data_IF_930196065152
#
_entry.id   IF_930196065152
#
_cell.length_a   1.000
_cell.length_b   1.000
_cell.length_c   1.000
_cell.angle_alpha   90.00
_cell.angle_beta   90.00
_cell.angle_gamma   90.00
#
_symmetry.space_group_name_H-M   'P 1'
#
loop_
_entity.id
_entity.type
_entity.pdbx_description
1 polymer ?
#
# COMPACT_ATOMS: atom_id res chain seq x y z
N UNK A 1 -17.71 4.87 -11.91
CA UNK A 1 -16.22 4.41 -12.16
C UNK A 1 -16.47 3.44 -13.24
N UNK A 2 -15.49 3.74 -14.56
CA UNK A 2 -14.99 3.26 -16.20
C UNK A 2 -14.48 1.80 -16.22
N UNK A 3 -13.37 1.29 -14.84
CA UNK A 3 -12.83 0.64 -15.18
C UNK A 3 -13.68 -0.88 -14.78
N UNK A 4 -13.57 -2.20 -15.77
CA UNK A 4 -14.30 -3.64 -15.17
C UNK A 4 -14.29 -3.74 -13.32
N UNK A 5 -15.12 -4.19 -12.71
CA UNK A 5 -14.84 -4.49 -11.71
C UNK A 5 -13.70 -5.62 -11.33
N UNK A 6 -13.81 -6.62 -12.14
CA UNK A 6 -12.49 -7.51 -12.38
C UNK A 6 -11.77 -7.29 -12.04
N UNK A 7 -10.62 -6.09 -12.46
CA UNK A 7 -9.43 -5.71 -12.65
C UNK A 7 -9.16 -4.84 -11.36
N UNK A 8 -10.62 -4.20 -10.76
CA UNK A 8 -10.37 -3.69 -9.55
C UNK A 8 -10.06 -4.31 -8.36
N UNK A 9 -10.71 -5.43 -8.35
CA UNK A 9 -10.77 -6.88 -7.67
C UNK A 9 -9.32 -6.70 -7.51
N UNK A 10 -8.93 -7.45 -8.37
CA UNK A 10 -7.58 -8.36 -9.21
C UNK A 10 -6.54 -7.04 -8.05
N UNK A 11 -6.47 -5.85 -8.53
CA UNK A 11 -5.55 -5.28 -7.75
C UNK A 11 -6.07 -5.03 -6.17
N UNK A 12 -7.04 -5.12 -5.85
CA UNK A 12 -7.10 -5.03 -4.04
C UNK A 12 -7.33 -6.58 -3.92
N UNK A 13 -7.15 -7.69 -4.58
CA UNK A 13 -6.49 -9.36 -4.21
C UNK A 13 -5.34 -8.75 -3.86
N UNK A 14 -4.45 -8.19 -4.23
CA UNK A 14 -2.96 -8.48 -4.16
C UNK A 14 -2.52 -7.45 -3.69
N UNK A 15 -3.14 -6.59 -3.21
CA UNK A 15 -2.93 -5.36 -1.98
C UNK A 15 -3.37 -6.62 -0.74
N UNK A 16 -4.76 -6.87 -0.57
CA UNK A 16 -4.82 -8.06 0.32
C UNK A 16 -3.56 -8.84 1.33
N UNK A 17 -3.06 -9.58 -0.29
CA UNK A 17 -2.10 -10.56 0.14
C UNK A 17 -1.01 -9.82 0.81
N UNK A 18 -0.60 -8.72 0.21
CA UNK A 18 0.85 -8.32 0.70
C UNK A 18 0.16 -8.23 2.45
N UNK A 19 -0.90 -7.00 2.98
CA UNK A 19 -1.01 -7.22 4.40
C UNK A 19 -0.80 -8.74 5.33
N UNK A 20 -1.32 -9.53 4.20
CA UNK A 20 -1.55 -10.76 5.33
C UNK A 20 0.28 -11.36 5.39
N UNK A 21 0.88 -10.95 4.30
CA UNK A 21 1.99 -10.93 4.08
C UNK A 21 2.94 -10.66 5.20
N UNK A 22 2.52 -9.64 5.48
CA UNK A 22 3.07 -8.26 6.17
C UNK A 22 2.70 -9.16 7.72
N UNK A 23 1.79 -9.57 7.62
CA UNK A 23 1.49 -9.91 9.23
C UNK A 23 2.08 -11.47 9.77
N UNK A 24 1.93 -12.13 8.74
CA UNK A 24 2.34 -13.12 9.20
C UNK A 24 3.80 -12.81 9.30
N UNK A 25 4.83 -12.38 8.40
CA UNK A 25 6.13 -11.88 9.00
C UNK A 25 6.26 -11.35 10.49
N UNK A 26 5.46 -10.24 10.36
CA UNK A 26 5.97 -9.77 11.70
C UNK A 26 5.08 -10.31 13.40
N UNK A 27 4.50 -11.52 13.05
CA UNK A 27 4.05 -12.41 14.00
C UNK A 27 5.32 -13.41 14.13
N UNK A 28 5.79 -13.73 12.75
CA UNK A 28 6.65 -15.21 13.20
C UNK A 28 8.27 -15.17 12.44
N UNK A 29 8.29 -13.91 11.71
CA UNK A 29 9.86 -14.09 11.70
C UNK A 29 10.36 -12.84 12.37
N UNK A 30 11.10 -12.75 13.10
CA UNK A 30 11.85 -11.28 13.37
C UNK A 30 12.98 -11.19 13.17
N UNK A 31 13.07 -11.65 12.54
CA UNK A 31 14.22 -11.61 11.44
C UNK A 31 14.03 -10.26 9.76
N UNK A 32 12.69 -10.67 9.67
CA UNK A 32 12.04 -10.58 8.24
C UNK A 32 11.26 -9.00 8.56
N UNK A 33 11.63 -8.86 9.48
CA UNK A 33 10.88 -6.96 9.54
C UNK A 33 10.99 -5.79 8.14
N UNK A 34 11.96 -5.96 8.25
CA UNK A 34 12.20 -5.69 6.34
C UNK A 34 11.56 -5.95 5.79
N UNK A 35 11.42 -7.51 5.24
CA UNK A 35 10.24 -7.88 4.12
C UNK A 35 9.28 -7.30 4.32
N UNK A 36 8.77 -7.58 5.99
CA UNK A 36 7.50 -7.65 6.16
C UNK A 36 6.63 -5.41 6.10
N UNK A 37 7.88 -4.64 5.84
CA UNK A 37 7.92 -3.55 5.80
C UNK A 37 7.19 -3.51 4.44
N UNK A 38 8.04 -3.76 3.80
CA UNK A 38 8.11 -4.10 2.13
C UNK A 38 6.88 -4.19 1.65
N UNK A 39 6.25 -5.54 2.30
CA UNK A 39 4.92 -5.57 1.79
C UNK A 39 3.83 -5.00 2.31
N UNK A 40 4.16 -3.83 3.45
CA UNK A 40 3.29 -2.72 3.23
C UNK A 40 3.40 -1.80 2.69
N UNK A 41 4.47 -1.69 2.39
CA UNK A 41 4.81 -0.29 1.23
C UNK A 41 3.72 -1.20 0.02
N UNK A 42 3.80 -2.49 -0.55
CA UNK A 42 3.22 -2.66 -1.66
C UNK A 42 1.42 -3.04 -1.14
N UNK A 43 1.13 -3.34 -0.41
CA UNK A 43 -0.16 -2.84 0.07
C UNK A 43 -0.86 -1.72 -0.06
N UNK A 44 -0.49 -0.91 0.57
CA UNK A 44 -0.35 0.47 0.42
C UNK A 44 -0.54 1.42 -1.36
N UNK A 45 0.34 0.87 -2.15
CA UNK A 45 0.66 0.96 -3.24
C UNK A 45 -0.60 0.61 -4.50
N UNK A 46 -0.74 -0.34 -4.06
CA UNK A 46 -1.82 -1.65 -4.86
C UNK A 46 -2.81 -0.96 -4.80
N UNK A 47 -3.42 -0.82 -3.33
CA UNK A 47 -4.49 -0.35 -3.12
C UNK A 47 -4.99 1.11 -3.84
N UNK A 48 -3.94 2.25 -3.39
CA UNK A 48 -4.01 3.78 -3.97
C UNK A 48 -4.68 3.45 -5.39
N UNK A 49 -3.51 2.61 -6.05
CA UNK A 49 -3.32 2.01 -8.03
C UNK A 49 -5.13 1.30 -7.87
N UNK A 50 -5.83 0.64 -7.42
CA UNK A 50 -6.84 0.23 -7.02
C UNK A 50 -8.09 1.02 -7.45
N UNK A 51 -7.69 2.40 -6.73
CA UNK A 51 -8.79 3.64 -6.75
C UNK A 51 -8.34 4.18 -8.07
N UNK A 52 -7.58 4.24 -8.48
CA UNK A 52 -6.95 5.12 -9.85
C UNK A 52 -7.40 4.34 -11.16
N UNK A 53 -7.28 3.43 -10.60
CA UNK A 53 -7.89 2.25 -12.33
C UNK A 53 -9.54 2.42 -12.42
N UNK A 54 -9.95 2.04 -10.89
CA UNK A 54 -11.27 2.53 -10.35
C UNK A 54 -11.94 3.96 -11.22
N UNK A 55 -11.45 4.77 -11.42
CA UNK A 55 -11.41 6.13 -11.76
C UNK A 55 -10.93 5.91 -13.22
N UNK A 56 -10.62 5.13 -14.17
CA UNK A 56 -9.75 5.23 -15.14
C UNK A 56 -8.83 6.24 -15.41
N UNK A 57 -8.27 6.38 -13.77
CA UNK A 57 -6.82 7.38 -14.25
C UNK A 57 -6.19 6.77 -14.70
N UNK A 58 -5.08 7.66 -15.73
CA UNK A 58 -3.58 6.94 -16.04
C UNK A 58 -3.26 7.65 -15.27
N UNK A 59 -1.67 6.66 -15.01
CA UNK A 59 -0.75 6.87 -13.60
C UNK A 59 0.92 5.93 -14.51
N UNK A 60 1.95 6.68 -14.34
CA UNK A 60 2.98 6.11 -14.54
C UNK A 60 3.38 4.66 -13.91
N UNK A 61 3.96 3.96 -14.54
CA UNK A 61 4.11 2.59 -13.70
C UNK A 61 5.59 3.18 -12.64
N UNK A 62 5.02 3.98 -11.46
CA UNK A 62 6.39 4.27 -10.59
C UNK A 62 5.67 3.71 -9.14
N UNK A 63 6.69 3.90 -8.21
CA UNK A 63 6.42 3.88 -6.72
C UNK A 63 6.81 4.51 -5.56
N UNK A 64 6.09 5.54 -6.29
CA UNK A 64 6.58 7.30 -5.40
C UNK A 64 5.15 7.31 -4.96
N UNK A 65 4.89 7.26 -3.75
CA UNK A 65 3.47 7.30 -2.95
C UNK A 65 3.05 8.80 -2.48
N UNK A 66 3.82 9.42 -2.85
CA UNK A 66 3.55 11.20 -2.81
C UNK A 66 2.50 11.30 -4.41
N UNK A 67 3.54 10.32 -5.20
CA UNK A 67 2.59 10.94 -7.00
C UNK A 67 1.24 10.28 -7.07
N UNK A 68 1.18 8.84 -6.04
CA UNK A 68 -0.11 8.18 -6.30
C UNK A 68 -0.99 8.97 -5.92
N UNK A 69 -0.86 9.78 -3.83
CA UNK A 69 -1.70 10.25 -3.51
C UNK A 69 -2.11 11.40 -3.88
N UNK A 70 -1.01 12.13 -5.09
CA UNK A 70 -1.28 13.32 -5.33
C UNK A 70 -2.21 13.23 -6.88
N UNK A 71 -2.43 12.24 -6.96
CA UNK A 71 -3.23 11.62 -8.50
C UNK A 71 -4.71 11.30 -8.06
N UNK A 72 -4.95 10.54 -6.61
CA UNK A 72 -6.16 10.14 -5.97
C UNK A 72 -6.60 11.45 -5.41
N UNK A 73 -6.23 12.86 -5.15
CA UNK A 73 -6.48 13.80 -4.34
C UNK A 73 -6.90 14.56 -5.20
N UNK A 74 -6.72 14.36 -7.02
CA UNK A 74 -7.51 15.36 -7.64
C UNK A 74 -9.04 14.56 -7.77
N UNK A 75 -9.08 13.28 -7.47
CA UNK A 75 -10.90 12.98 -7.45
C UNK A 75 -10.96 13.05 -6.25
N UNK A 76 -10.89 12.98 -4.95
CA UNK A 76 -11.44 12.94 -3.64
C UNK A 76 -10.01 13.83 -2.65
N UNK A 77 -10.37 15.26 -2.19
CA UNK A 77 -9.19 15.80 -1.78
C UNK A 77 -9.26 15.01 -0.36
N UNK A 78 -9.91 14.20 0.23
CA UNK A 78 -9.73 13.69 1.59
C UNK A 78 -8.54 12.68 1.44
N UNK A 79 -7.99 11.90 0.11
CA UNK A 79 -7.03 11.77 0.33
C UNK A 79 -5.64 12.01 0.43
N UNK A 80 -5.72 12.99 1.00
CA UNK A 80 -4.37 14.48 1.42
C UNK A 80 -4.26 13.79 2.79
N UNK A 81 -4.96 13.52 3.75
CA UNK A 81 -4.99 13.02 5.15
C UNK A 81 -4.23 11.40 5.28
N UNK A 82 -3.83 10.70 3.98
CA UNK A 82 -3.38 9.63 4.39
C UNK A 82 -1.67 9.87 3.61
N UNK A 83 -1.38 11.30 3.43
CA UNK A 83 0.11 11.71 3.03
C UNK A 83 1.06 11.43 3.90
N UNK A 84 1.08 11.68 4.97
CA UNK A 84 2.23 11.48 5.66
C UNK A 84 2.18 9.85 5.95
N UNK A 85 1.23 9.04 6.12
CA UNK A 85 1.20 7.29 6.20
C UNK A 85 2.08 7.40 4.82
N UNK A 86 1.66 7.66 3.64
CA UNK A 86 2.26 7.34 2.84
C UNK A 86 3.82 7.56 2.62
N UNK A 87 3.97 8.40 3.06
CA UNK A 87 5.33 8.86 3.31
C UNK A 87 6.36 8.41 4.28
N UNK A 88 5.28 7.65 5.24
CA UNK A 88 6.07 7.19 6.18
C UNK A 88 6.52 5.34 5.50
N UNK A 89 6.02 4.95 4.84
CA UNK A 89 6.07 3.87 3.89
C UNK A 89 7.13 3.94 2.81
N UNK A 90 7.37 5.23 2.31
CA UNK A 90 7.95 5.51 1.38
C UNK A 90 9.46 4.60 1.17
N UNK A 91 9.85 4.80 2.54
CA UNK A 91 11.54 3.79 2.25
C UNK A 91 11.61 2.65 2.02
N UNK A 92 10.33 1.94 2.06
CA UNK A 92 10.20 0.22 2.13
C UNK A 92 9.77 -0.04 0.80
N UNK A 93 10.13 0.76 -0.38
CA UNK A 93 9.49 0.65 -1.61
C UNK A 93 10.47 -0.42 -2.47
N UNK A 94 11.87 -0.95 -1.78
CA UNK A 94 13.39 -1.59 -2.51
C UNK A 94 12.80 -2.60 -1.62
N UNK A 95 12.93 -4.18 -2.35
CA UNK A 95 12.77 -5.24 -1.89
C UNK A 95 13.80 -5.82 -1.92
N UNK A 96 15.03 -5.32 -2.85
CA UNK A 96 15.97 -6.25 -2.64
C UNK A 96 17.51 -5.24 -1.89
N UNK A 97 17.87 -5.96 -0.69
CA UNK A 97 19.02 -5.48 0.31
C UNK A 97 20.20 -6.07 0.10
N UNK A 98 21.04 -5.79 -0.43
CA UNK A 98 22.33 -5.80 -0.41
C UNK A 98 23.05 -6.09 1.11
N UNK A 99 23.97 -7.49 1.38
CA UNK A 99 24.70 -7.62 2.64
C UNK A 99 25.30 -5.85 2.65
N UNK A 100 25.35 -5.53 4.37
CA UNK A 100 26.02 -4.14 4.20
C UNK A 100 25.22 -3.00 4.36
N UNK A 101 23.59 -3.31 3.59
CA UNK A 101 23.02 -2.12 3.53
C UNK A 101 22.05 -1.99 5.04
N UNK A 102 22.05 -0.51 5.50
CA UNK A 102 21.91 -0.08 6.47
C UNK A 102 20.47 -0.18 7.38
N UNK A 103 20.20 -1.18 6.72
CA UNK A 103 18.39 -1.19 6.83
C UNK A 103 17.97 -1.96 8.40
N UNK A 104 18.14 -2.17 9.66
CA UNK A 104 17.67 -2.57 10.21
C UNK A 104 16.14 -2.13 10.63
N UNK A 105 15.27 -3.05 11.05
CA UNK A 105 13.96 -2.71 10.95
C UNK A 105 13.83 -3.17 12.60
N UNK A 106 13.70 -2.46 13.63
CA UNK A 106 13.07 -2.94 14.44
C UNK A 106 11.14 -3.08 14.83
N UNK A 107 11.00 -4.08 15.12
CA UNK A 107 9.51 -4.66 15.77
C UNK A 107 8.47 -3.43 15.49
N UNK A 108 8.58 -2.29 16.08
CA UNK A 108 8.03 -1.27 16.46
C UNK A 108 7.74 -0.66 15.18
N UNK A 109 8.95 -0.81 14.03
CA UNK A 109 8.86 0.32 12.94
C UNK A 109 8.25 -0.46 11.97
N UNK A 110 7.83 -2.15 12.07
CA UNK A 110 6.76 -2.93 11.22
C UNK A 110 5.33 -2.72 11.88
N UNK A 111 5.32 -2.73 13.20
CA UNK A 111 4.10 -2.42 13.31
C UNK A 111 3.35 -1.24 12.72
N UNK A 112 4.48 -0.28 12.93
CA UNK A 112 3.99 1.33 12.32
C UNK A 112 3.09 1.24 10.88
N UNK A 113 4.41 0.77 10.55
CA UNK A 113 4.35 0.08 8.40
C UNK A 113 2.88 -0.18 8.21
N UNK A 114 2.68 -1.36 9.29
CA UNK A 114 1.33 -2.51 9.08
C UNK A 114 0.16 -1.41 9.39
N UNK A 115 0.03 -0.30 10.36
CA UNK A 115 -1.09 0.37 11.21
C UNK A 115 -1.16 1.49 9.84
N UNK A 116 0.04 2.02 9.13
CA UNK A 116 -0.05 2.82 7.99
C UNK A 116 -1.05 1.95 6.78
N UNK A 117 -0.23 1.35 6.38
CA UNK A 117 -0.55 0.48 5.39
C UNK A 117 -2.02 -0.15 5.21
N UNK A 118 -2.64 -0.82 6.69
CA UNK A 118 -4.05 -0.93 7.05
C UNK A 118 -5.17 0.10 6.65
N UNK A 119 -4.57 1.51 7.28
CA UNK A 119 -5.14 2.84 7.22
C UNK A 119 -5.62 3.27 5.94
N UNK A 120 -4.81 3.10 5.07
CA UNK A 120 -4.40 3.50 3.74
C UNK A 120 -5.26 2.67 3.00
N UNK A 121 -5.64 1.49 3.16
CA UNK A 121 -6.44 -0.19 2.92
C UNK A 121 -7.32 0.21 3.13
N UNK A 122 -7.97 0.82 4.25
CA UNK A 122 -8.80 0.60 5.04
C UNK A 122 -10.06 2.26 4.25
N UNK A 123 -9.52 3.08 4.28
CA UNK A 123 -9.87 4.52 3.55
C UNK A 123 -10.08 3.93 1.95
N UNK A 124 -9.07 3.54 1.13
CA UNK A 124 -9.71 3.20 -0.20
C UNK A 124 -11.11 2.00 -0.56
N UNK A 125 -10.66 1.18 0.66
CA UNK A 125 -12.18 0.65 0.64
C UNK A 125 -13.13 1.43 0.63
N UNK A 126 -13.02 2.21 1.59
CA UNK A 126 -14.51 3.14 2.04
C UNK A 126 -14.86 3.45 0.27
N UNK A 127 -13.98 4.34 -0.23
CA UNK A 127 -14.20 4.90 -1.32
C UNK A 127 -15.06 3.70 -2.25
N UNK A 128 -14.73 2.81 -2.25
CA UNK A 128 -15.25 1.38 -3.73
C UNK A 128 -16.38 1.16 -3.33
N UNK A 129 -17.08 0.66 -4.34
CA UNK A 129 -18.38 -0.03 -4.28
C UNK A 129 -17.92 -1.11 -3.21
N UNK A 130 -19.11 -1.85 -2.86
CA UNK A 130 -19.38 -2.96 -2.37
C UNK A 130 -18.98 -4.50 -2.99
N UNK A 131 -19.06 -3.92 -4.43
CA UNK A 131 -19.14 -5.63 -5.23
C UNK A 131 -17.88 -5.59 -5.79
N UNK A 132 -16.52 -4.45 -5.58
CA UNK A 132 -15.17 -4.81 -5.60
C UNK A 132 -14.27 -5.22 -4.41
N UNK A 133 -15.07 -5.07 -3.71
CA UNK A 133 -13.91 -5.70 -2.11
C UNK A 133 -14.05 -7.40 -2.35
N UNK A 134 -12.77 -7.76 -1.87
CA UNK A 134 -12.14 -8.57 -1.78
C UNK A 134 -12.75 -9.68 -0.49
#
# INVERSE_FOLDING_TARGET
MNAPPDEIKAWLTKAKSDLDSARILIEHKPWNYDTACFHCQQAAEKALKAFLVAHAAEFDRVHVMSYLVDLCAVRNQAFNDLREKAELLSPYAVEIRYPGDALEVPREDAEEAYAAATAIWDFVLMQLPADVQP
#
